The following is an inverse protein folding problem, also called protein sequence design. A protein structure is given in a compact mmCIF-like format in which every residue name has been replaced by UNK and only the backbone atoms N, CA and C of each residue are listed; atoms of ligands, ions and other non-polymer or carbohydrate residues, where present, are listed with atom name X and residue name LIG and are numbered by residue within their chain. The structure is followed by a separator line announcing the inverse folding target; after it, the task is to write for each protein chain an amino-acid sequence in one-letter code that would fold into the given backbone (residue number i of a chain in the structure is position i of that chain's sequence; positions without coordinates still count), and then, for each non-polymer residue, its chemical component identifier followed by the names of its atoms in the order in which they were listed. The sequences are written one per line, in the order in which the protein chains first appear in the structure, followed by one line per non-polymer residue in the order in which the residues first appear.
data_IF_856534459252
#
_entry.id   IF_856534459252
#
_cell.length_a   1.000
_cell.length_b   1.000
_cell.length_c   1.000
_cell.angle_alpha   90.00
_cell.angle_beta   90.00
_cell.angle_gamma   90.00
#
_symmetry.space_group_name_H-M   'P 1'
#
loop_
_entity.id
_entity.type
_entity.pdbx_description
1 polymer ?
#
# COMPACT_ATOMS: atom_id res chain seq x y z
N UNK A 1 -62.76 -48.45 8.39
CA UNK A 1 -64.31 -47.83 8.09
C UNK A 1 -64.87 -46.60 9.24
N UNK A 2 -65.44 -45.76 9.46
CA UNK A 2 -66.24 -45.13 9.60
C UNK A 2 -66.55 -44.54 11.40
N UNK A 3 -65.48 -43.33 12.34
CA UNK A 3 -66.33 -42.28 12.38
C UNK A 3 -66.74 -42.37 13.28
N UNK A 4 -67.58 -41.46 14.33
CA UNK A 4 -67.12 -39.92 14.12
C UNK A 4 -67.65 -39.62 15.81
N UNK A 5 -67.24 -38.67 17.10
CA UNK A 5 -67.89 -37.29 17.02
C UNK A 5 -68.95 -37.18 18.22
N UNK A 6 -69.02 -36.70 19.51
CA UNK A 6 -68.88 -36.03 19.52
C UNK A 6 -69.74 -35.44 21.25
N UNK A 7 -69.50 -34.12 21.78
CA UNK A 7 -70.00 -33.36 22.64
C UNK A 7 -69.37 -33.10 24.14
N UNK A 8 -69.15 -32.26 24.26
CA UNK A 8 -69.28 -31.04 24.80
C UNK A 8 -69.64 -30.86 26.82
N UNK A 9 -69.29 -29.89 27.23
CA UNK A 9 -69.69 -28.55 27.11
C UNK A 9 -68.98 -28.20 28.62
N UNK A 10 -68.95 -26.65 28.66
CA UNK A 10 -69.29 -25.70 29.84
C UNK A 10 -67.65 -24.75 30.13
N UNK A 11 -67.51 -23.93 30.18
CA UNK A 11 -68.00 -22.46 29.55
C UNK A 11 -67.67 -21.51 30.78
N UNK A 12 -67.12 -20.47 30.83
CA UNK A 12 -66.96 -19.24 31.64
C UNK A 12 -66.10 -18.01 30.78
N UNK A 13 -66.79 -17.27 29.55
CA UNK A 13 -66.05 -15.84 29.32
C UNK A 13 -66.11 -14.96 30.58
N UNK A 14 -65.21 -13.76 30.26
CA UNK A 14 -65.93 -12.70 29.35
C UNK A 14 -65.03 -11.43 29.29
N UNK A 15 -64.44 -10.85 28.34
CA UNK A 15 -63.75 -10.02 27.67
C UNK A 15 -64.05 -8.50 27.92
N UNK A 16 -62.91 -7.61 27.66
CA UNK A 16 -63.21 -6.20 27.34
C UNK A 16 -63.06 -5.38 28.37
N UNK A 17 -62.25 -3.65 28.64
CA UNK A 17 -61.70 -3.38 27.09
C UNK A 17 -60.76 -2.27 27.37
N UNK A 18 -60.27 -1.67 26.60
CA UNK A 18 -59.96 -0.18 25.76
C UNK A 18 -58.56 -0.13 25.62
N UNK A 19 -58.18 -0.04 24.21
CA UNK A 19 -56.71 0.88 24.11
C UNK A 19 -56.97 2.08 23.93
N UNK A 20 -55.39 2.28 24.29
CA UNK A 20 -55.11 3.83 24.18
C UNK A 20 -54.11 3.74 25.88
N UNK A 21 -52.90 4.04 25.33
CA UNK A 21 -51.88 5.14 25.13
C UNK A 21 -50.61 4.09 25.54
N UNK A 22 -49.65 4.64 24.79
CA UNK A 22 -47.95 4.37 24.88
C UNK A 22 -47.43 3.52 23.83
N UNK A 23 -47.68 4.23 23.08
CA UNK A 23 -46.49 3.77 21.17
C UNK A 23 -45.67 5.03 22.30
N UNK A 24 -44.26 4.93 22.69
CA UNK A 24 -43.14 5.26 22.55
C UNK A 24 -42.16 4.59 23.94
N UNK A 25 -40.77 4.58 23.32
CA UNK A 25 -39.20 3.51 24.15
C UNK A 25 -39.50 1.78 23.69
N UNK A 26 -39.98 1.66 22.58
CA UNK A 26 -38.52 0.80 22.10
C UNK A 26 -38.24 0.58 21.08
N UNK A 27 -36.86 1.94 20.98
CA UNK A 27 -35.89 2.04 20.24
C UNK A 27 -34.72 2.61 20.82
N UNK A 28 -33.60 2.15 21.28
CA UNK A 28 -32.07 2.57 21.70
C UNK A 28 -31.46 2.69 22.84
N UNK A 29 -30.32 1.58 22.84
CA UNK A 29 -29.57 1.18 23.49
C UNK A 29 -28.76 0.25 23.80
N UNK A 30 -29.17 -1.20 22.71
CA UNK A 30 -28.15 -1.64 22.64
C UNK A 30 -27.47 -2.26 21.54
N UNK A 31 -27.52 -1.75 20.86
CA UNK A 31 -26.48 -2.11 19.78
C UNK A 31 -25.18 -1.09 19.48
N UNK A 32 -24.67 -0.20 20.39
CA UNK A 32 -24.38 0.99 19.97
C UNK A 32 -22.93 0.12 21.11
N UNK A 33 -23.21 -0.35 22.16
CA UNK A 33 -21.59 -1.09 22.77
C UNK A 33 -21.35 -2.09 22.19
N UNK A 34 -21.27 -3.08 21.62
CA UNK A 34 -20.87 -4.12 21.45
C UNK A 34 -19.74 -3.95 19.85
N UNK A 35 -20.33 -2.83 19.23
CA UNK A 35 -19.71 -2.48 18.32
C UNK A 35 -18.68 -1.81 18.12
N UNK A 36 -18.50 -0.75 19.52
CA UNK A 36 -17.44 0.48 19.86
C UNK A 36 -16.26 -0.60 20.50
N UNK A 37 -16.42 -1.56 21.42
CA UNK A 37 -15.56 -2.58 22.24
C UNK A 37 -14.56 -3.31 21.30
N UNK A 38 -15.47 -3.57 20.24
CA UNK A 38 -14.76 -4.54 19.47
C UNK A 38 -13.71 -4.10 18.01
N UNK A 39 -14.02 -2.70 17.74
CA UNK A 39 -13.24 -1.71 16.61
C UNK A 39 -11.92 -1.04 17.62
N UNK A 40 -12.38 -1.11 18.69
CA UNK A 40 -11.06 -0.56 19.85
C UNK A 40 -9.96 -1.71 20.01
N UNK A 41 -10.54 -2.63 20.33
CA UNK A 41 -9.83 -3.43 20.89
C UNK A 41 -8.91 -4.23 20.06
N UNK A 42 -9.26 -4.44 18.95
CA UNK A 42 -8.26 -5.17 17.84
C UNK A 42 -7.71 -4.64 17.04
N UNK A 43 -7.55 -3.22 17.20
CA UNK A 43 -6.53 -1.95 16.73
C UNK A 43 -5.71 -1.55 17.65
N UNK A 44 -5.96 -1.70 18.38
CA UNK A 44 -4.55 -1.81 19.80
C UNK A 44 -3.96 -2.77 19.98
N UNK A 45 -4.56 -3.94 20.23
CA UNK A 45 -3.70 -4.82 19.90
C UNK A 45 -2.38 -5.35 18.94
N UNK A 46 -3.10 -4.86 18.15
CA UNK A 46 -2.52 -5.27 16.39
C UNK A 46 -1.50 -3.92 16.49
N UNK A 47 -1.61 -2.96 16.99
CA UNK A 47 -0.82 -1.77 17.45
C UNK A 47 0.31 -1.84 17.98
N UNK A 48 0.09 -2.39 19.11
CA UNK A 48 1.01 -2.55 20.45
C UNK A 48 1.90 -3.71 19.74
N UNK A 49 1.73 -4.70 19.58
CA UNK A 49 2.64 -5.91 18.85
C UNK A 49 3.29 -5.33 17.77
N UNK A 50 3.05 -4.35 17.26
CA UNK A 50 3.84 -3.68 16.14
C UNK A 50 4.76 -2.65 16.89
N UNK A 51 4.04 -2.14 17.57
CA UNK A 51 5.11 -1.52 18.55
C UNK A 51 6.07 -1.60 19.58
N UNK A 52 5.83 -2.80 20.09
CA UNK A 52 6.72 -3.94 21.23
C UNK A 52 7.46 -4.49 19.84
N UNK A 53 7.50 -4.86 18.63
CA UNK A 53 8.48 -5.66 17.58
C UNK A 53 9.22 -4.21 17.07
N UNK A 54 8.83 -3.44 16.87
CA UNK A 54 9.59 -1.80 16.49
C UNK A 54 10.27 -1.26 17.45
N UNK A 55 9.90 -1.24 18.84
CA UNK A 55 10.32 -0.82 20.34
C UNK A 55 12.00 -1.89 19.97
N UNK A 56 11.83 -3.20 19.98
CA UNK A 56 12.68 -4.26 20.34
C UNK A 56 14.17 -4.06 19.52
N UNK A 57 13.44 -4.28 18.06
CA UNK A 57 14.33 -3.98 16.86
C UNK A 57 15.31 -2.55 16.73
N UNK A 58 14.28 -1.52 17.76
CA UNK A 58 15.45 -0.33 17.67
C UNK A 58 16.56 -0.59 19.48
N UNK A 59 15.57 -0.64 20.02
CA UNK A 59 16.50 -1.26 21.17
C UNK A 59 17.57 -2.07 20.82
N UNK A 60 17.72 -3.16 20.41
CA UNK A 60 18.74 -4.04 19.37
C UNK A 60 19.80 -2.80 18.62
N UNK A 61 18.85 -2.32 17.83
CA UNK A 61 20.11 -1.66 17.06
C UNK A 61 20.65 -0.56 17.95
N UNK A 62 20.03 0.16 18.74
CA UNK A 62 20.74 0.56 19.78
C UNK A 62 22.06 0.34 20.85
N UNK A 63 21.71 -1.09 20.91
CA UNK A 63 22.67 -1.68 21.29
C UNK A 63 24.04 -2.04 20.41
N UNK A 64 23.54 -2.10 19.44
CA UNK A 64 24.46 -2.50 18.08
C UNK A 64 25.00 -1.55 17.60
N UNK A 65 24.33 -0.03 17.41
CA UNK A 65 25.07 0.97 16.68
C UNK A 65 24.91 2.34 17.68
N UNK A 66 26.23 3.02 17.84
CA UNK A 66 25.81 4.19 18.57
C UNK A 66 25.42 5.28 17.46
N UNK A 67 23.79 4.85 17.79
CA UNK A 67 23.02 5.57 17.27
C UNK A 67 23.59 7.51 17.45
N UNK A 68 24.03 8.12 17.03
CA UNK A 68 24.56 9.54 17.32
C UNK A 68 23.29 10.72 18.19
N UNK A 69 21.87 10.21 17.75
CA UNK A 69 21.17 11.01 18.26
C UNK A 69 19.57 10.14 18.65
N UNK A 70 19.71 9.73 19.82
CA UNK A 70 18.23 9.15 20.37
C UNK A 70 16.79 9.39 19.64
N UNK A 71 16.18 8.17 19.27
CA UNK A 71 14.79 8.49 18.47
C UNK A 71 13.90 9.11 19.75
N UNK A 72 13.70 10.85 19.13
CA UNK A 72 12.99 11.82 20.24
C UNK A 72 11.55 11.28 19.83
N UNK A 73 10.54 10.64 20.53
CA UNK A 73 9.04 10.92 20.12
C UNK A 73 8.70 12.30 20.05
N UNK A 74 8.36 12.53 18.95
CA UNK A 74 7.89 13.88 18.36
C UNK A 74 6.34 13.42 18.81
N UNK A 75 5.93 14.29 20.10
CA UNK A 75 4.78 13.70 20.84
C UNK A 75 4.20 15.03 19.03
N UNK A 76 2.75 13.48 18.98
CA UNK A 76 1.84 14.03 17.90
C UNK A 76 1.39 15.29 18.90
N UNK A 77 1.46 16.16 19.30
CA UNK A 77 0.68 17.37 19.64
C UNK A 77 0.25 17.47 18.01
N UNK A 78 -0.78 16.73 17.92
CA UNK A 78 -2.08 17.51 16.98
C UNK A 78 -1.63 19.38 17.24
N UNK A 79 -1.00 20.18 16.01
CA UNK A 79 -0.81 21.33 17.19
C UNK A 79 -1.93 21.95 17.54
N UNK A 80 -1.36 22.21 18.68
CA UNK A 80 -2.10 22.45 19.75
C UNK A 80 -3.02 23.98 19.10
N UNK A 81 -4.39 23.96 18.61
CA UNK A 81 -4.89 25.36 18.43
C UNK A 81 -5.48 25.55 16.80
N UNK A 82 -5.00 24.85 15.88
CA UNK A 82 -5.79 25.25 14.94
C UNK A 82 -6.86 24.74 14.76
N UNK A 83 -7.91 25.78 14.42
CA UNK A 83 -8.76 25.84 14.20
C UNK A 83 -9.67 24.57 12.75
N UNK A 84 -10.51 23.83 13.33
CA UNK A 84 -11.06 22.32 12.69
C UNK A 84 -11.44 23.04 11.24
N UNK A 85 -11.68 24.38 11.06
CA UNK A 85 -12.27 24.74 10.14
C UNK A 85 -11.14 25.30 8.94
N UNK A 86 -9.72 25.31 9.76
CA UNK A 86 -8.92 26.00 8.52
C UNK A 86 -8.61 24.61 7.74
N UNK A 87 -9.15 23.30 7.58
CA UNK A 87 -8.73 22.33 7.05
C UNK A 87 -9.53 21.75 6.12
N UNK A 88 -10.09 21.07 4.88
CA UNK A 88 -11.04 20.39 4.35
C UNK A 88 -10.89 19.26 4.45
N UNK A 89 -9.29 18.11 4.82
CA UNK A 89 -9.69 17.01 4.98
C UNK A 89 -8.97 16.73 6.39
N UNK A 90 -9.71 15.95 7.36
CA UNK A 90 -9.39 15.25 8.62
C UNK A 90 -8.22 14.97 8.81
N UNK A 91 -7.30 15.21 9.88
CA UNK A 91 -5.61 13.90 9.25
C UNK A 91 -6.23 12.57 9.22
N UNK A 92 -6.83 11.82 10.30
CA UNK A 92 -7.01 10.64 9.57
C UNK A 92 -7.49 10.64 8.14
N UNK A 93 -7.98 10.79 7.42
CA UNK A 93 -8.41 11.07 6.47
C UNK A 93 -7.11 10.81 5.16
N UNK A 94 -6.33 12.15 5.70
CA UNK A 94 -5.05 12.58 5.06
C UNK A 94 -4.19 11.29 5.26
N UNK A 95 -4.37 11.17 6.88
CA UNK A 95 -2.99 9.81 6.86
C UNK A 95 -3.12 8.41 6.52
N UNK A 96 -5.30 8.42 6.22
CA UNK A 96 -5.15 7.17 5.25
C UNK A 96 -5.13 7.11 4.15
N UNK A 97 -5.06 8.37 3.67
CA UNK A 97 -4.85 8.34 1.79
C UNK A 97 -3.39 8.16 1.83
N UNK A 98 -2.52 9.13 2.40
CA UNK A 98 -1.08 8.76 2.52
C UNK A 98 -0.14 7.42 2.45
N UNK A 99 -1.05 6.60 3.74
CA UNK A 99 -0.78 5.26 3.65
C UNK A 99 -1.15 4.45 2.67
N UNK A 100 -2.70 4.67 2.02
CA UNK A 100 -3.14 4.38 0.75
C UNK A 100 -2.27 4.68 -0.67
N UNK A 101 -1.85 5.54 -0.74
CA UNK A 101 -1.08 6.12 -2.11
C UNK A 101 0.82 5.87 -2.01
N UNK A 102 1.15 5.77 -0.81
CA UNK A 102 2.23 5.24 -0.33
C UNK A 102 2.36 3.99 -0.50
N UNK A 103 1.45 3.16 -0.53
CA UNK A 103 0.96 1.75 -1.19
C UNK A 103 1.13 1.48 -2.21
N UNK A 104 0.30 2.01 -2.97
CA UNK A 104 0.17 1.80 -4.81
C UNK A 104 1.31 2.41 -5.39
N UNK A 105 1.93 3.65 -4.78
CA UNK A 105 3.18 4.26 -5.56
C UNK A 105 4.43 2.98 -5.80
N UNK A 106 4.40 2.21 -5.25
CA UNK A 106 5.66 1.31 -5.48
C UNK A 106 5.18 0.35 -6.50
N UNK A 107 5.41 0.66 -7.83
CA UNK A 107 4.80 0.27 -8.84
C UNK A 107 5.54 -1.23 -9.45
N UNK A 108 6.89 -1.55 -8.86
CA UNK A 108 7.71 -2.67 -8.20
C UNK A 108 8.11 -2.92 -6.91
N UNK A 109 9.00 -3.86 -6.87
CA UNK A 109 9.54 -4.80 -5.60
C UNK A 109 11.00 -4.53 -6.08
N UNK A 110 11.41 -3.10 -6.22
CA UNK A 110 12.44 -2.59 -6.45
C UNK A 110 12.77 -1.97 -4.83
N UNK A 111 13.93 -2.81 -4.03
CA UNK A 111 14.51 -2.35 -2.78
C UNK A 111 15.11 -1.26 -2.80
N UNK A 112 15.69 -0.87 -3.84
CA UNK A 112 17.00 0.17 -4.23
C UNK A 112 16.17 1.28 -4.41
N UNK A 113 15.04 1.37 -4.55
CA UNK A 113 14.24 2.33 -5.40
C UNK A 113 12.82 2.41 -4.87
N UNK A 114 12.47 2.89 -3.30
CA UNK A 114 11.79 3.15 -2.82
C UNK A 114 11.32 4.54 -2.90
N UNK A 115 10.08 4.80 -3.43
CA UNK A 115 9.10 5.78 -3.15
C UNK A 115 8.88 6.17 -1.76
N UNK A 116 8.34 7.72 -1.53
CA UNK A 116 8.29 8.74 -0.45
C UNK A 116 7.48 9.47 -1.02
N UNK A 117 5.73 9.87 -0.22
CA UNK A 117 4.84 10.34 -0.54
C UNK A 117 4.59 11.13 0.76
N UNK A 118 4.20 12.52 0.51
CA UNK A 118 2.90 13.35 1.42
C UNK A 118 2.10 14.15 0.70
N UNK A 119 1.43 14.27 1.53
CA UNK A 119 0.07 14.93 0.88
C UNK A 119 0.14 16.75 1.87
N UNK A 120 0.05 17.38 0.95
CA UNK A 120 -0.31 18.92 0.90
C UNK A 120 -1.95 19.43 0.85
N UNK A 121 -2.16 20.14 1.59
CA UNK A 121 -3.62 20.99 0.92
C UNK A 121 -2.87 22.06 0.41
N UNK A 122 -3.38 22.32 -0.79
CA UNK A 122 -2.99 24.13 -1.41
C UNK A 122 -4.28 24.45 -2.18
N UNK A 123 -4.70 25.32 -0.73
CA UNK A 123 -5.53 26.65 -0.66
C UNK A 123 -5.83 27.34 -1.72
N UNK A 124 -4.82 27.67 -2.30
CA UNK A 124 -5.11 28.49 -3.60
C UNK A 124 -5.57 27.83 -4.74
N UNK A 125 -5.06 26.71 -4.94
CA UNK A 125 -6.37 25.99 -5.82
C UNK A 125 -7.04 24.92 -5.74
N UNK A 126 -7.22 24.87 -4.48
CA UNK A 126 -8.72 23.90 -3.58
C UNK A 126 -8.35 22.70 -3.97
N UNK A 127 -7.04 22.10 -4.24
CA UNK A 127 -6.25 20.77 -4.49
C UNK A 127 -5.18 20.22 -3.45
N UNK A 128 -5.45 19.25 -3.22
CA UNK A 128 -4.06 17.73 -2.82
C UNK A 128 -3.28 18.16 -3.78
N UNK A 129 -1.92 18.35 -3.10
CA UNK A 129 -1.16 18.20 -3.84
C UNK A 129 0.22 17.03 -3.34
N UNK A 130 0.18 16.29 -3.75
CA UNK A 130 0.81 14.71 -3.81
C UNK A 130 2.40 14.84 -3.87
N UNK A 131 3.09 15.49 -2.98
CA UNK A 131 4.53 15.24 -3.02
C UNK A 131 5.34 13.80 -3.64
N UNK A 132 6.24 13.46 -4.45
CA UNK A 132 6.51 12.37 -4.44
C UNK A 132 8.18 12.56 -4.62
N UNK A 133 8.81 11.55 -3.60
CA UNK A 133 10.40 11.50 -4.03
C UNK A 133 10.60 9.77 -4.12
N UNK A 134 11.74 9.52 -4.91
CA UNK A 134 12.44 8.54 -4.93
C UNK A 134 13.43 8.57 -4.49
N UNK A 135 14.31 7.40 -3.89
CA UNK A 135 15.72 7.48 -3.81
C UNK A 135 16.19 6.68 -4.83
N UNK A 136 17.65 7.94 -5.10
CA UNK A 136 18.29 6.81 -6.38
C UNK A 136 18.81 5.33 -5.98
N UNK A 137 18.69 4.99 -6.75
CA UNK A 137 19.61 3.55 -7.03
C UNK A 137 21.23 3.68 -6.28
N UNK A 138 21.55 2.93 -5.37
CA UNK A 138 23.39 2.75 -4.72
C UNK A 138 24.25 3.03 -6.05
N UNK A 139 25.22 3.45 -6.15
CA UNK A 139 25.99 3.70 -7.29
C UNK A 139 26.56 2.15 -7.21
N UNK A 140 26.42 0.98 -8.24
CA UNK A 140 27.85 -0.37 -8.22
C UNK A 140 28.76 -0.06 -7.83
N UNK A 141 29.32 1.33 -7.51
CA UNK A 141 31.11 0.99 -6.76
C UNK A 141 31.07 1.48 -5.52
N UNK A 142 29.23 1.27 -4.91
CA UNK A 142 29.70 1.37 -3.59
C UNK A 142 28.84 0.50 -3.13
N UNK A 143 28.61 -0.51 -3.66
CA UNK A 143 28.29 -1.83 -3.15
C UNK A 143 29.57 -2.74 -2.74
N UNK A 144 30.76 -2.12 -3.35
CA UNK A 144 32.35 -2.86 -3.28
C UNK A 144 32.58 -3.08 -1.76
N UNK A 145 32.25 -1.77 -0.90
CA UNK A 145 32.62 -2.17 0.45
C UNK A 145 31.79 -2.91 1.27
N UNK A 146 30.88 -3.81 1.39
CA UNK A 146 30.30 -4.31 2.12
C UNK A 146 31.23 -6.02 2.45
N UNK A 147 31.54 -6.54 3.46
CA UNK A 147 33.26 -7.49 3.44
C UNK A 147 32.38 -8.90 3.52
N UNK A 148 31.14 -8.83 3.46
CA UNK A 148 30.87 -10.18 3.57
C UNK A 148 30.47 -10.87 1.82
N UNK A 149 30.37 -9.79 0.36
CA UNK A 149 30.22 -10.13 -0.90
C UNK A 149 31.45 -10.57 -1.54
N UNK A 150 32.41 -10.35 -0.49
CA UNK A 150 34.07 -10.62 -1.08
C UNK A 150 34.46 -11.90 -1.18
N UNK A 151 33.83 -12.36 -0.64
CA UNK A 151 34.25 -14.02 -0.22
C UNK A 151 33.40 -14.89 -1.11
N UNK A 152 32.81 -14.44 -2.18
CA UNK A 152 31.95 -15.23 -3.13
C UNK A 152 32.62 -14.50 -5.11
N UNK A 153 33.14 -13.77 -4.70
CA UNK A 153 33.71 -12.88 -6.03
C UNK A 153 35.18 -13.62 -6.55
N UNK A 154 35.62 -13.88 -4.97
CA UNK A 154 36.98 -14.32 -5.35
C UNK A 154 37.32 -16.01 -6.11
N UNK A 155 36.24 -17.03 -5.88
CA UNK A 155 36.09 -18.01 -6.40
C UNK A 155 35.78 -18.12 -7.76
N UNK A 156 34.74 -16.93 -8.61
CA UNK A 156 34.88 -16.93 -9.35
C UNK A 156 36.15 -15.94 -10.34
N UNK A 157 36.48 -15.56 -10.05
CA UNK A 157 37.57 -14.96 -10.12
C UNK A 157 39.05 -15.85 -10.71
N UNK A 158 38.89 -16.77 -9.97
CA UNK A 158 40.30 -18.08 -9.89
C UNK A 158 39.70 -19.19 -11.13
N UNK A 159 38.27 -18.98 -11.83
CA UNK A 159 38.16 -19.92 -12.62
C UNK A 159 38.34 -19.32 -13.86
N UNK A 160 38.59 -18.34 -14.14
CA UNK A 160 38.35 -17.38 -15.45
C UNK A 160 39.54 -17.09 -16.09
N UNK A 161 41.01 -17.18 -14.86
CA UNK A 161 42.23 -17.59 -15.04
C UNK A 161 42.80 -18.64 -15.96
N UNK A 162 42.29 -19.18 -16.31
CA UNK A 162 42.75 -20.32 -17.24
C UNK A 162 42.69 -20.57 -18.42
N UNK A 163 41.63 -19.98 -19.10
CA UNK A 163 40.88 -19.20 -20.46
C UNK A 163 41.58 -18.10 -21.35
N UNK A 164 42.26 -17.14 -20.97
CA UNK A 164 42.55 -16.15 -21.15
C UNK A 164 44.15 -15.80 -21.80
N UNK A 165 44.69 -17.51 -21.58
CA UNK A 165 46.29 -17.38 -22.48
C UNK A 165 46.19 -17.70 -23.81
N UNK A 166 45.49 -17.12 -24.73
CA UNK A 166 45.99 -17.50 -26.04
C UNK A 166 45.33 -16.26 -27.30
N UNK A 167 44.68 -15.01 -26.63
CA UNK A 167 44.61 -13.60 -27.48
C UNK A 167 44.65 -12.23 -26.76
N UNK A 168 46.17 -12.15 -27.10
CA UNK A 168 46.64 -10.70 -26.83
C UNK A 168 47.35 -9.93 -27.46
N UNK A 169 46.77 -9.84 -29.12
CA UNK A 169 47.15 -8.91 -29.53
C UNK A 169 45.66 -7.92 -30.50
N UNK A 170 45.98 -6.66 -29.74
CA UNK A 170 45.00 -5.71 -30.24
C UNK A 170 44.00 -5.63 -29.95
N UNK A 171 44.10 -4.57 -28.09
CA UNK A 171 43.27 -3.38 -27.77
C UNK A 171 44.03 -2.09 -27.13
N UNK A 172 45.19 -1.46 -27.80
CA UNK A 172 45.60 0.01 -27.78
C UNK A 172 44.64 0.57 -27.96
N UNK A 173 44.27 2.34 -27.41
CA UNK A 173 43.56 3.15 -28.00
C UNK A 173 41.83 3.12 -27.71
N UNK A 174 41.55 3.25 -26.38
CA UNK A 174 40.44 4.19 -25.80
C UNK A 174 39.73 4.29 -24.95
N UNK A 175 41.11 4.82 -23.98
CA UNK A 175 40.31 5.29 -22.34
C UNK A 175 40.66 7.10 -22.38
N UNK A 176 39.71 7.40 -22.78
CA UNK A 176 39.25 9.19 -22.76
C UNK A 176 37.83 9.26 -23.05
N UNK A 177 37.00 8.56 -23.25
CA UNK A 177 35.44 8.98 -23.39
C UNK A 177 34.40 8.38 -22.41
N UNK A 178 35.09 7.46 -21.77
CA UNK A 178 33.81 6.67 -20.68
C UNK A 178 33.47 7.22 -19.30
N UNK A 179 33.86 8.40 -18.98
CA UNK A 179 33.14 8.89 -17.70
C UNK A 179 32.13 9.98 -17.69
N UNK A 180 32.11 10.37 -18.80
CA UNK A 180 30.76 11.24 -19.56
C UNK A 180 29.52 10.13 -20.05
N UNK A 181 29.33 8.84 -20.32
CA UNK A 181 28.44 8.92 -20.40
C UNK A 181 27.49 7.85 -19.30
N UNK A 182 28.49 7.60 -18.21
CA UNK A 182 27.91 6.43 -17.14
C UNK A 182 27.30 8.06 -16.61
N UNK A 183 27.58 8.91 -15.87
CA UNK A 183 26.50 10.23 -15.27
C UNK A 183 25.65 10.83 -16.25
N UNK A 184 25.74 10.57 -17.58
CA UNK A 184 24.28 10.83 -18.08
C UNK A 184 23.44 9.61 -18.04
N UNK A 185 23.63 8.19 -18.01
CA UNK A 185 22.91 7.29 -18.55
C UNK A 185 21.83 6.31 -16.29
N UNK A 186 23.01 7.07 -15.79
CA UNK A 186 22.43 7.21 -14.14
C UNK A 186 21.27 7.96 -13.83
N UNK A 187 21.44 9.48 -14.22
CA UNK A 187 20.32 10.40 -14.51
C UNK A 187 18.98 9.99 -15.24
N UNK A 188 19.32 9.75 -16.25
CA UNK A 188 18.10 9.30 -17.12
C UNK A 188 17.43 7.95 -17.03
N UNK A 189 18.09 7.10 -15.89
CA UNK A 189 17.64 5.87 -15.37
C UNK A 189 16.41 6.11 -14.23
N UNK A 190 16.90 6.92 -13.38
CA UNK A 190 16.60 7.55 -11.95
C UNK A 190 15.03 8.22 -12.45
N UNK A 191 15.00 9.01 -13.40
CA UNK A 191 14.09 10.03 -13.84
C UNK A 191 13.10 8.86 -14.49
N UNK A 192 13.10 7.83 -15.37
CA UNK A 192 12.55 7.15 -15.63
C UNK A 192 10.87 6.17 -14.55
N UNK A 193 11.45 5.74 -13.52
CA UNK A 193 10.69 5.46 -12.59
C UNK A 193 9.60 6.48 -11.83
N UNK A 194 10.12 7.52 -12.15
CA UNK A 194 9.35 9.24 -11.38
C UNK A 194 8.04 9.61 -12.02
N UNK A 195 8.97 9.28 -13.41
CA UNK A 195 7.90 9.64 -14.83
C UNK A 195 7.04 8.62 -15.14
N UNK A 196 7.01 6.98 -14.67
CA UNK A 196 6.37 6.32 -14.95
C UNK A 196 5.33 6.34 -14.00
N UNK A 197 5.57 6.76 -12.37
CA UNK A 197 5.15 6.76 -11.66
C UNK A 197 3.77 7.84 -11.62
N UNK A 198 4.24 8.98 -12.19
CA UNK A 198 3.86 10.20 -12.34
C UNK A 198 2.48 9.93 -13.66
N UNK A 199 3.08 9.67 -14.43
CA UNK A 199 1.85 9.11 -15.32
C UNK A 199 0.78 8.31 -14.66
N UNK A 200 0.89 7.23 -13.95
CA UNK A 200 0.34 6.45 -13.71
C UNK A 200 -0.69 6.52 -12.82
N UNK A 201 -0.54 7.84 -11.63
CA UNK A 201 -1.62 8.38 -11.24
C UNK A 201 -2.16 9.92 -11.67
N UNK A 202 -1.24 10.65 -12.19
CA UNK A 202 -2.15 11.35 -13.41
C UNK A 202 -3.39 10.63 -13.90
N UNK A 203 -3.17 9.37 -14.41
CA UNK A 203 -4.12 8.77 -15.23
C UNK A 203 -5.51 8.73 -14.24
N UNK A 204 -5.03 7.95 -12.94
CA UNK A 204 -6.02 7.94 -11.59
C UNK A 204 -6.51 9.15 -11.47
N UNK A 205 -5.93 10.09 -10.79
CA UNK A 205 -6.64 11.67 -10.56
C UNK A 205 -7.50 12.21 -11.72
N UNK A 206 -7.24 11.57 -12.96
CA UNK A 206 -8.16 12.22 -13.82
C UNK A 206 -9.49 11.43 -13.48
N UNK A 207 -9.82 10.75 -12.76
CA UNK A 207 -11.52 10.09 -12.50
C UNK A 207 -11.79 10.10 -11.19
N UNK A 208 -11.11 11.41 -10.12
CA UNK A 208 -11.61 11.45 -9.24
C UNK A 208 -12.57 12.58 -9.47
N UNK A 209 -12.78 13.52 -10.32
CA UNK A 209 -13.76 14.57 -10.36
C UNK A 209 -14.99 14.11 -10.69
N UNK A 210 -15.12 12.72 -11.60
CA UNK A 210 -16.21 12.25 -12.05
C UNK A 210 -16.99 11.07 -11.09
N UNK A 211 -16.46 11.19 -9.48
CA UNK A 211 -16.79 10.39 -8.29
C UNK A 211 -18.16 10.71 -8.06
N UNK A 212 -18.42 12.12 -7.91
CA UNK A 212 -20.47 12.22 -7.34
C UNK A 212 -20.83 12.07 -8.48
N UNK A 213 -20.48 11.63 -9.68
CA UNK A 213 -21.59 11.69 -10.99
C UNK A 213 -21.75 10.03 -11.88
N UNK A 214 -20.64 8.92 -11.40
CA UNK A 214 -20.56 8.04 -12.29
C UNK A 214 -20.60 7.04 -11.10
N UNK A 215 -21.88 5.95 -11.54
CA UNK A 215 -22.26 5.04 -10.04
C UNK A 215 -21.02 3.91 -10.48
N UNK A 216 -20.11 3.82 -11.44
CA UNK A 216 -18.82 2.71 -11.83
C UNK A 216 -17.93 3.64 -11.09
N UNK A 217 -17.71 4.97 -11.05
CA UNK A 217 -16.17 5.27 -10.09
C UNK A 217 -15.65 4.77 -9.12
N UNK A 218 -16.40 3.44 -8.56
CA UNK A 218 -15.30 2.93 -7.62
C UNK A 218 -14.53 1.94 -8.75
N UNK A 219 -15.28 1.14 -9.32
CA UNK A 219 -14.87 0.12 -10.27
C UNK A 219 -13.72 0.56 -11.01
N UNK A 220 -13.87 1.79 -11.96
CA UNK A 220 -13.08 2.30 -12.71
C UNK A 220 -11.31 2.64 -12.03
N UNK A 221 -11.50 3.14 -10.80
CA UNK A 221 -10.43 3.80 -9.73
C UNK A 221 -9.91 2.45 -9.73
N UNK A 222 -10.50 1.13 -9.27
CA UNK A 222 -9.70 0.20 -8.67
C UNK A 222 -9.16 -0.64 -10.15
N UNK A 223 -10.01 -0.57 -11.17
CA UNK A 223 -9.44 -1.22 -12.43
C UNK A 223 -8.25 -0.54 -12.72
N UNK A 224 -8.24 1.24 -12.53
CA UNK A 224 -7.23 1.86 -13.11
C UNK A 224 -5.92 1.73 -11.84
N UNK A 225 -5.82 1.38 -10.79
CA UNK A 225 -5.17 0.87 -9.58
C UNK A 225 -4.22 -0.68 -9.75
N UNK A 226 -4.68 -1.48 -10.40
CA UNK A 226 -4.44 -2.93 -10.84
C UNK A 226 -3.96 -2.71 -11.80
N UNK A 227 -4.24 -1.65 -13.01
CA UNK A 227 -3.52 -1.48 -14.35
C UNK A 227 -2.04 -1.02 -13.74
N UNK A 228 -1.98 -0.05 -12.73
CA UNK A 228 -0.92 0.80 -12.63
C UNK A 228 0.08 -0.28 -12.09
N UNK A 229 -0.49 -1.03 -11.16
CA UNK A 229 0.42 -1.84 -10.31
C UNK A 229 0.70 -3.28 -10.52
N UNK A 230 -0.38 -4.11 -12.18
CA UNK A 230 0.23 -4.88 -12.75
C UNK A 230 0.98 -5.59 -12.09
N UNK A 231 2.68 -5.32 -12.53
CA UNK A 231 3.97 -5.68 -11.94
C UNK A 231 4.01 -6.27 -10.69
N UNK A 232 3.82 -5.04 -9.69
CA UNK A 232 4.07 -5.35 -8.66
C UNK A 232 2.99 -6.57 -7.65
N UNK A 233 1.49 -6.56 -8.48
CA UNK A 233 0.87 -7.80 -7.83
C UNK A 233 1.30 -9.08 -8.58
N UNK A 234 1.51 -9.05 -9.51
CA UNK A 234 2.56 -10.78 -9.89
C UNK A 234 3.45 -10.94 -9.95
N UNK A 235 3.90 -10.11 -9.30
CA UNK A 235 5.92 -10.59 -8.10
C UNK A 235 4.96 -10.42 -6.80
N UNK A 236 4.08 -10.34 -6.16
CA UNK A 236 3.40 -10.63 -5.01
C UNK A 236 3.02 -11.79 -4.96
N UNK A 237 2.23 -12.09 -5.67
CA UNK A 237 1.37 -13.85 -6.14
C UNK A 237 2.68 -14.37 -6.99
N UNK A 238 4.01 -13.67 -6.86
CA UNK A 238 4.93 -15.15 -7.71
C UNK A 238 4.46 -15.66 -8.61
N UNK A 239 3.46 -15.21 -9.44
CA UNK A 239 3.06 -15.05 -11.05
C UNK A 239 3.53 -14.98 -11.89
N UNK A 240 4.88 -13.51 -11.98
CA UNK A 240 5.85 -13.11 -12.68
C UNK A 240 6.83 -14.19 -13.31
N UNK A 241 6.40 -14.07 -14.64
CA UNK A 241 7.47 -15.93 -15.04
C UNK A 241 8.46 -16.13 -14.97
N UNK A 242 8.70 -17.12 -14.95
CA UNK A 242 10.03 -18.09 -14.21
C UNK A 242 10.46 -18.07 -16.09
N UNK A 243 11.88 -18.01 -16.30
CA UNK A 243 12.44 -18.06 -17.57
C UNK A 243 11.90 -19.39 -17.40
N UNK A 244 12.08 -20.39 -16.79
CA UNK A 244 11.56 -22.04 -17.22
C UNK A 244 10.10 -22.23 -17.07
N UNK A 245 9.77 -22.57 -18.17
CA UNK A 245 8.09 -23.29 -18.40
C UNK A 245 8.15 -24.33 -17.76
N UNK A 246 8.66 -24.75 -17.12
CA UNK A 246 8.75 -26.44 -16.03
C UNK A 246 8.77 -26.41 -14.59
N UNK A 247 8.72 -24.92 -14.15
CA UNK A 247 8.49 -25.07 -12.77
C UNK A 247 6.89 -25.09 -12.45
N UNK A 248 6.83 -25.77 -11.29
CA UNK A 248 5.80 -26.51 -10.25
C UNK A 248 4.87 -25.39 -9.98
N UNK A 249 3.79 -25.53 -9.58
CA UNK A 249 2.71 -24.50 -9.04
C UNK A 249 3.62 -23.64 -8.10
N UNK A 250 3.33 -21.93 -7.57
CA UNK A 250 3.98 -21.45 -6.98
C UNK A 250 3.84 -21.65 -5.87
N UNK A 251 4.46 -21.45 -4.55
CA UNK A 251 4.99 -21.81 -3.62
C UNK A 251 3.68 -21.37 -2.77
N UNK A 252 3.12 -20.49 -3.20
CA UNK A 252 2.11 -19.93 -2.93
C UNK A 252 0.48 -20.65 -2.99
N UNK A 253 0.62 -20.68 -4.41
CA UNK A 253 -0.65 -21.84 -4.82
C UNK A 253 -0.78 -23.37 -4.44
N UNK A 254 0.43 -23.42 -3.86
CA UNK A 254 0.61 -24.99 -3.00
C UNK A 254 0.63 -24.87 -1.77
N UNK A 255 0.91 -23.47 -1.26
CA UNK A 255 -0.03 -23.43 0.15
C UNK A 255 -0.89 -22.67 0.41
N UNK A 256 -2.04 -22.58 -0.48
CA UNK A 256 -3.14 -22.11 -0.15
C UNK A 256 -4.53 -23.41 -1.04
N UNK A 257 -3.69 -24.18 -1.55
CA UNK A 257 -4.48 -25.69 -1.76
C UNK A 257 -3.94 -26.29 -0.54
N UNK A 258 -2.57 -26.63 0.31
CA UNK A 258 -3.14 -27.45 1.13
C UNK A 258 -3.60 -26.99 2.59
N UNK A 259 -3.58 -25.43 2.37
CA UNK A 259 -4.86 -24.91 3.52
C UNK A 259 -6.44 -25.00 3.42
N UNK A 260 -6.74 -25.62 1.96
CA UNK A 260 -8.09 -25.86 1.60
C UNK A 260 -8.13 -27.37 1.86
N UNK A 261 -7.19 -28.44 1.51
CA UNK A 261 -7.42 -29.06 1.78
C UNK A 261 -7.09 -29.47 3.35
N UNK A 262 -6.29 -28.89 4.54
CA UNK A 262 -6.54 -29.06 5.73
C UNK A 262 -7.14 -28.53 6.73
N UNK A 263 -8.23 -27.18 5.86
CA UNK A 263 -9.76 -26.86 6.77
C UNK A 263 -10.80 -26.93 6.04
N UNK A 264 -11.20 -27.97 4.89
CA UNK A 264 -12.11 -28.72 4.26
C UNK A 264 -13.25 -28.43 5.22
N UNK A 265 -12.66 -29.32 6.55
CA UNK A 265 -13.77 -29.53 7.70
C UNK A 265 -13.86 -28.41 8.54
N UNK A 266 -12.92 -27.96 9.38
CA UNK A 266 -12.98 -26.55 10.17
C UNK A 266 -13.55 -25.17 9.85
N UNK A 267 -13.20 -24.99 8.21
CA UNK A 267 -13.92 -23.45 7.91
C UNK A 267 -14.45 -23.96 6.73
N UNK A 268 -15.34 -23.74 6.41
CA UNK A 268 -16.38 -23.76 5.58
C UNK A 268 -16.03 -22.15 4.55
N UNK A 269 -16.66 -21.37 5.12
CA UNK A 269 -16.34 -19.97 5.03
C UNK A 269 -14.74 -19.73 4.41
N UNK A 270 -13.78 -19.88 5.20
CA UNK A 270 -12.36 -19.78 4.59
C UNK A 270 -12.61 -20.76 3.22
N UNK A 271 -12.88 -21.91 3.43
CA UNK A 271 -12.33 -23.19 2.15
C UNK A 271 -12.97 -22.06 0.83
N UNK A 272 -14.11 -21.94 1.49
CA UNK A 272 -15.01 -21.28 0.15
C UNK A 272 -13.97 -19.81 -0.45
N UNK A 273 -14.05 -18.87 0.33
CA UNK A 273 -13.56 -17.83 -0.10
C UNK A 273 -11.92 -18.20 -1.13
N UNK A 274 -11.06 -18.94 -0.48
CA UNK A 274 -9.82 -19.90 -0.05
C UNK A 274 -10.05 -20.61 -1.97
N UNK A 275 -11.02 -21.22 -2.09
CA UNK A 275 -11.16 -21.72 -3.14
C UNK A 275 -11.48 -20.80 -5.00
N UNK A 276 -12.02 -19.73 -4.76
CA UNK A 276 -13.02 -19.05 -5.70
C UNK A 276 -11.32 -18.17 -5.79
N UNK A 277 -10.61 -17.71 -4.82
CA UNK A 277 -9.60 -17.14 -4.69
C UNK A 277 -8.26 -17.87 -5.75
N UNK A 278 -8.17 -19.18 -5.54
CA UNK A 278 -7.51 -20.04 -6.32
C UNK A 278 -8.08 -20.60 -7.62
N UNK A 279 -9.30 -20.57 -7.89
CA UNK A 279 -9.60 -20.67 -9.22
C UNK A 279 -10.01 -19.65 -10.35
N UNK A 280 -9.33 -18.37 -9.47
CA UNK A 280 -9.45 -16.75 -10.14
C UNK A 280 -8.15 -16.88 -10.62
N UNK A 281 -7.19 -17.25 -9.51
CA UNK A 281 -5.57 -17.76 -9.87
C UNK A 281 -5.07 -18.44 -11.31
N UNK A 282 -6.11 -19.01 -11.31
CA UNK A 282 -6.08 -20.18 -12.36
C UNK A 282 -6.36 -19.88 -13.93
N UNK A 283 -7.98 -18.70 -13.33
CA UNK A 283 -8.17 -18.34 -14.85
C UNK A 283 -7.70 -17.53 -15.22
N UNK A 284 -7.11 -16.21 -14.39
CA UNK A 284 -6.13 -15.19 -15.01
C UNK A 284 -4.84 -15.81 -15.54
N UNK A 285 -4.57 -16.73 -15.25
CA UNK A 285 -2.87 -17.93 -15.58
C UNK A 285 -3.63 -18.16 -17.32
N UNK A 286 -4.34 -18.39 -17.28
CA UNK A 286 -4.74 -18.48 -18.98
C UNK A 286 -5.22 -17.59 -19.80
N UNK A 287 -5.59 -16.00 -19.66
CA UNK A 287 -6.70 -15.62 -20.37
C UNK A 287 -5.44 -14.15 -20.21
N UNK A 288 -4.76 -13.90 -19.02
CA UNK A 288 -3.82 -12.94 -18.66
C UNK A 288 -3.73 -11.45 -18.71
N UNK A 289 -5.49 -11.16 -18.48
CA UNK A 289 -5.89 -9.80 -19.20
C UNK A 289 -6.35 -8.83 -17.83
N UNK A 290 -6.22 -7.72 -17.54
CA UNK A 290 -6.03 -6.83 -16.66
C UNK A 290 -7.33 -6.48 -15.75
N UNK A 291 -8.27 -7.02 -16.49
CA UNK A 291 -9.72 -7.42 -16.05
C UNK A 291 -9.78 -8.45 -14.95
N UNK A 292 -9.28 -9.47 -15.23
CA UNK A 292 -9.04 -11.35 -14.99
C UNK A 292 -8.10 -11.04 -13.35
N UNK A 293 -7.01 -10.11 -13.63
CA UNK A 293 -6.05 -9.33 -12.55
C UNK A 293 -7.09 -8.82 -11.11
N UNK A 294 -7.88 -8.06 -11.85
CA UNK A 294 -9.07 -7.38 -10.66
C UNK A 294 -10.09 -8.39 -10.17
N UNK A 295 -10.27 -9.30 -10.59
CA UNK A 295 -11.30 -10.69 -9.98
C UNK A 295 -10.09 -11.05 -8.97
N UNK A 296 -8.93 -11.49 -9.29
CA UNK A 296 -7.39 -12.12 -8.23
C UNK A 296 -7.72 -11.29 -7.27
N UNK A 297 -7.51 -10.22 -7.37
CA UNK A 297 -7.35 -8.94 -6.09
C UNK A 297 -8.68 -8.99 -5.59
N UNK A 298 -9.72 -9.21 -6.31
CA UNK A 298 -11.25 -8.95 -5.10
C UNK A 298 -10.96 -9.76 -4.57
N UNK A 299 -10.97 -10.99 -4.89
CA UNK A 299 -11.47 -12.68 -4.48
C UNK A 299 -10.23 -12.72 -3.01
N UNK A 300 -8.65 -12.32 -3.63
CA UNK A 300 -8.36 -11.94 -2.21
C UNK A 300 -8.37 -10.96 -1.38
N UNK A 301 -9.27 -9.55 -1.50
CA UNK A 301 -9.67 -8.70 -0.29
C UNK A 301 -10.61 -9.40 0.31
N UNK A 302 -12.05 -9.82 -0.21
CA UNK A 302 -13.16 -10.84 0.40
C UNK A 302 -12.38 -11.81 1.15
N UNK A 303 -11.45 -12.86 0.88
CA UNK A 303 -10.36 -13.88 1.85
C UNK A 303 -10.09 -12.72 2.98
N UNK A 304 -9.74 -12.23 2.76
CA UNK A 304 -8.77 -11.00 3.75
C UNK A 304 -9.81 -10.66 4.87
N UNK A 305 -10.85 -10.51 4.49
CA UNK A 305 -12.14 -9.61 5.55
C UNK A 305 -12.56 -10.70 6.32
N UNK A 306 -12.34 -12.17 6.40
CA UNK A 306 -12.89 -12.93 6.87
C UNK A 306 -12.23 -13.28 8.46
N UNK A 307 -13.32 -12.87 9.52
CA UNK A 307 -12.51 -12.78 10.60
C UNK A 307 -11.95 -13.65 11.20
N UNK A 308 -10.93 -13.69 12.04
CA UNK A 308 -10.08 -14.59 12.88
C UNK A 308 -9.12 -15.34 11.71
N UNK A 309 -9.20 -15.47 10.55
CA UNK A 309 -8.50 -15.59 9.75
C UNK A 309 -6.92 -16.45 10.19
N UNK A 310 -6.74 -15.62 10.42
CA UNK A 310 -5.36 -15.74 11.51
C UNK A 310 -5.12 -17.38 12.71
N UNK A 311 -6.46 -16.46 13.03
CA UNK A 311 -6.60 -18.31 14.09
C UNK A 311 -6.86 -19.25 13.14
N UNK A 312 -7.37 -19.12 12.04
CA UNK A 312 -7.92 -20.19 11.26
C UNK A 312 -6.78 -21.10 10.72
N UNK A 313 -5.81 -20.29 9.94
CA UNK A 313 -4.48 -20.55 9.52
C UNK A 313 -3.75 -21.12 10.45
N UNK A 314 -3.60 -20.88 12.14
CA UNK A 314 -2.69 -21.42 13.19
C UNK A 314 -3.54 -22.84 13.32
N UNK A 315 -4.79 -23.00 13.09
CA UNK A 315 -5.50 -24.79 13.08
C UNK A 315 -4.81 -24.99 12.25
N UNK A 316 -3.74 -25.18 11.43
CA UNK A 316 -3.26 -25.80 10.36
C UNK A 316 -2.16 -26.79 11.03
N UNK A 317 -1.83 -27.79 11.63
CA UNK A 317 -0.44 -28.59 12.06
C UNK A 317 0.65 -28.26 11.75
N UNK A 318 1.50 -27.68 12.34
CA UNK A 318 3.01 -27.59 11.54
C UNK A 318 3.34 -29.15 10.45
N UNK A 319 2.78 -30.26 11.04
CA UNK A 319 3.20 -31.40 10.00
C UNK A 319 2.85 -30.78 8.73
N UNK A 320 1.50 -30.30 8.63
CA UNK A 320 1.16 -29.87 7.32
C UNK A 320 1.28 -28.79 6.37
N UNK A 321 1.98 -27.79 7.14
CA UNK A 321 2.15 -26.31 6.93
C UNK A 321 2.86 -25.39 7.79
N UNK A 322 4.31 -25.24 7.39
CA UNK A 322 5.26 -24.69 8.57
C UNK A 322 4.94 -23.57 8.89
N UNK A 323 5.01 -22.68 10.27
CA UNK A 323 4.44 -21.63 10.66
C UNK A 323 4.55 -20.74 9.51
N UNK A 324 6.02 -20.28 9.44
CA UNK A 324 6.49 -19.57 7.99
C UNK A 324 5.73 -19.29 7.21
N UNK A 325 5.19 -20.52 6.36
CA UNK A 325 4.50 -20.72 4.98
C UNK A 325 3.18 -19.76 5.47
N UNK A 326 2.49 -20.50 6.62
CA UNK A 326 0.90 -19.47 6.93
C UNK A 326 1.64 -18.42 6.77
N UNK A 327 2.46 -17.60 7.60
CA UNK A 327 2.59 -16.15 8.01
C UNK A 327 2.78 -15.66 6.65
N UNK A 328 3.43 -16.44 5.91
CA UNK A 328 3.61 -16.11 4.44
C UNK A 328 2.32 -15.93 3.68
N UNK A 329 1.34 -16.72 3.66
CA UNK A 329 0.17 -17.08 3.23
C UNK A 329 -0.93 -16.02 3.35
N UNK A 330 -0.68 -15.32 4.61
CA UNK A 330 -1.88 -14.84 5.19
C UNK A 330 -1.19 -13.12 4.63
N UNK A 331 0.23 -12.76 4.77
CA UNK A 331 0.88 -11.67 4.35
C UNK A 331 0.27 -11.78 3.19
N UNK A 332 0.42 -12.36 1.87
CA UNK A 332 0.45 -11.88 0.63
C UNK A 332 -1.44 -11.74 0.37
N UNK A 333 -2.07 -12.68 1.22
CA UNK A 333 -3.28 -12.66 1.23
C UNK A 333 -4.03 -10.91 1.10
N UNK A 334 -3.34 -10.28 2.37
CA UNK A 334 -3.21 -9.33 3.36
C UNK A 334 -3.00 -8.15 2.78
N UNK A 335 -1.63 -8.42 1.91
CA UNK A 335 -1.16 -7.48 0.84
C UNK A 335 -1.76 -7.33 -0.94
N UNK A 336 -2.54 -8.73 -1.39
CA UNK A 336 -3.28 -8.45 -2.42
C UNK A 336 -4.30 -8.23 -2.57
N UNK A 337 -4.88 -8.10 -1.29
CA UNK A 337 -6.43 -7.21 -0.89
C UNK A 337 -6.42 -5.87 -0.56
N UNK A 338 -5.40 -5.72 -0.14
CA UNK A 338 -4.96 -4.09 -0.03
C UNK A 338 -5.28 -2.97 -0.76
N UNK A 339 -5.66 -3.65 -2.48
CA UNK A 339 -5.48 -3.39 -3.45
C UNK A 339 -7.17 -2.28 -3.72
N UNK A 340 -7.30 -3.20 -3.80
CA UNK A 340 -9.19 -3.19 -3.73
C UNK A 340 -9.43 -2.17 -2.39
N UNK A 341 -9.39 -2.10 -0.85
CA UNK A 341 -8.62 -1.46 -0.37
C UNK A 341 -8.84 -0.18 -0.24
N UNK A 342 -7.27 0.16 -0.77
CA UNK A 342 -7.01 1.27 -1.71
C UNK A 342 -8.16 2.72 -2.63
N UNK A 343 -8.50 0.91 -3.56
CA UNK A 343 -9.48 2.36 -3.84
C UNK A 343 -10.63 2.49 -3.58
N UNK A 344 -11.31 1.38 -2.55
CA UNK A 344 -12.39 2.01 -1.58
C UNK A 344 -11.67 3.52 -0.75
N UNK A 345 -10.98 3.87 -0.41
CA UNK A 345 -10.69 4.44 0.12
C UNK A 345 -10.25 5.71 -0.52
N UNK A 346 -9.97 5.63 -1.56
CA UNK A 346 -9.94 6.52 -2.38
C UNK A 346 -10.95 7.24 -2.75
N UNK A 347 -12.24 6.49 -3.39
CA UNK A 347 -13.14 6.78 -3.91
C UNK A 347 -14.10 7.27 -2.82
N UNK A 348 -14.04 7.10 -1.14
CA UNK A 348 -14.84 7.24 -0.02
C UNK A 348 -14.15 8.50 0.23
N UNK A 349 -12.71 8.91 0.21
CA UNK A 349 -12.82 10.22 0.06
C UNK A 349 -12.86 10.88 -0.63
N UNK A 350 -12.32 11.02 -2.41
CA UNK A 350 -13.00 12.09 -3.35
C UNK A 350 -14.44 12.31 -3.12
N UNK A 351 -15.53 11.16 -2.45
CA UNK A 351 -16.74 11.19 -2.58
C UNK A 351 -17.21 12.40 -1.85
N UNK A 352 -16.57 11.95 -0.58
CA UNK A 352 -17.10 12.44 0.60
C UNK A 352 -16.02 14.37 1.04
N UNK A 353 -15.14 14.08 0.04
CA UNK A 353 -14.20 15.68 0.10
C UNK A 353 -13.76 15.84 -1.20
N UNK A 354 -14.78 17.01 -1.85
CA UNK A 354 -14.50 18.11 -2.83
C UNK A 354 -12.72 18.03 -2.80
N UNK A 355 -12.46 18.74 -2.03
CA UNK A 355 -10.55 18.82 -2.17
C UNK A 355 -9.80 17.65 -2.75
N UNK A 356 -10.66 16.50 -1.96
CA UNK A 356 -9.84 15.18 -2.59
C UNK A 356 -10.25 14.85 -4.14
N UNK A 357 -11.02 15.04 -4.56
CA UNK A 357 -11.46 15.37 -6.52
C UNK A 357 -9.94 16.29 -7.10
N UNK A 358 -9.41 16.79 -6.63
CA UNK A 358 -8.77 17.32 -7.37
C UNK A 358 -7.13 17.58 -6.28
N UNK A 359 -6.40 16.14 -6.86
CA UNK A 359 -5.80 15.62 -6.96
C UNK A 359 -4.36 15.97 -7.54
N UNK A 360 -3.31 16.71 -7.20
CA UNK A 360 -1.89 16.77 -8.23
C UNK A 360 -0.98 16.59 -7.76
N UNK A 361 0.13 15.26 -8.58
CA UNK A 361 1.32 14.85 -8.30
C UNK A 361 2.26 15.80 -8.59
N UNK A 362 3.07 16.12 -7.30
CA UNK A 362 4.26 17.06 -7.91
C UNK A 362 5.67 16.55 -7.45
N UNK A 363 6.43 15.73 -8.86
CA UNK A 363 7.46 14.91 -7.97
C UNK A 363 8.70 15.91 -7.27
N UNK A 364 9.25 16.03 -6.58
CA UNK A 364 10.09 16.73 -5.74
C UNK A 364 11.56 17.05 -6.39
N UNK A 365 11.63 16.43 -7.59
CA UNK A 365 12.73 17.30 -7.93
C UNK A 365 12.44 18.68 -8.27
N UNK A 366 10.99 18.72 -8.77
CA UNK A 366 10.41 19.94 -8.87
C UNK A 366 10.40 21.20 -7.95
N UNK A 367 10.60 20.01 -6.65
CA UNK A 367 10.47 21.29 -5.43
C UNK A 367 11.90 21.93 -5.10
N UNK A 368 13.26 21.19 -5.31
CA UNK A 368 14.08 22.09 -6.03
C UNK A 368 13.87 22.68 -7.01
N UNK A 369 14.14 22.90 -8.02
CA UNK A 369 13.70 23.91 -8.90
C UNK A 369 12.65 25.16 -8.54
N UNK A 370 11.25 24.59 -8.32
CA UNK A 370 10.26 25.79 -7.85
C UNK A 370 10.95 26.90 -6.55
N UNK A 371 11.45 25.84 -5.40
CA UNK A 371 12.13 26.86 -4.54
C UNK A 371 13.55 27.84 -4.80
N UNK A 372 14.50 26.96 -5.91
CA UNK A 372 15.35 28.40 -7.30
C UNK A 372 14.99 29.39 -7.87
N UNK A 373 13.30 28.68 -8.30
CA UNK A 373 12.57 30.05 -9.47
C UNK A 373 12.02 30.81 -7.99
N UNK A 374 11.28 30.47 -6.67
CA UNK A 374 10.73 31.52 -5.84
C UNK A 374 12.18 32.49 -5.59
N UNK A 375 13.59 31.77 -5.10
CA UNK A 375 14.57 32.48 -4.67
C UNK A 375 14.62 32.77 -5.81
N UNK A 376 14.98 32.82 -7.31
CA UNK A 376 15.20 34.01 -8.16
C UNK A 376 14.38 34.84 -8.38
N UNK A 377 13.04 34.79 -8.35
CA UNK A 377 11.61 35.97 -8.15
C UNK A 377 12.08 36.49 -7.27
N UNK A 378 12.04 36.32 -5.82
CA UNK A 378 12.65 37.04 -4.70
C UNK A 378 14.00 37.84 -4.88
N UNK A 379 14.84 37.51 -5.53
CA UNK A 379 16.50 38.15 -5.68
C UNK A 379 15.61 39.01 -6.48
N UNK A 380 15.17 38.95 -8.03
CA UNK A 380 14.71 39.81 -8.98
C UNK A 380 13.93 40.91 -8.14
N UNK A 381 12.87 40.68 -7.94
CA UNK A 381 12.23 41.92 -6.90
C UNK A 381 13.27 42.51 -5.85
N UNK A 382 14.20 42.27 -5.02
CA UNK A 382 14.99 42.72 -4.19
C UNK A 382 16.21 43.64 -5.02
N UNK A 383 16.14 43.40 -6.19
CA UNK A 383 17.05 43.96 -7.13
C UNK A 383 16.58 45.03 -8.01
N UNK A 384 14.58 45.04 -7.88
CA UNK A 384 14.16 46.16 -8.47
C UNK A 384 14.02 47.18 -7.20
N UNK A 385 14.47 46.50 -6.05
CA UNK A 385 14.32 47.68 -4.68
C UNK A 385 15.44 48.64 -4.95
N UNK A 386 15.42 49.37 -5.71
CA UNK A 386 16.64 50.57 -5.58
C UNK A 386 17.75 50.74 -4.99
N UNK A 387 19.05 50.57 -5.95
CA UNK A 387 20.58 50.91 -5.16
C UNK A 387 20.67 52.53 -5.73
N UNK A 388 20.01 52.98 -4.44
CA UNK A 388 20.25 54.61 -4.61
C UNK A 388 20.50 55.24 -3.00
N UNK A 389 20.86 54.71 -1.79
CA UNK A 389 21.04 54.57 -0.28
C UNK A 389 22.26 53.62 0.17
N UNK A 390 23.46 53.67 -0.13
CA UNK A 390 24.60 53.24 0.43
C UNK A 390 25.76 54.21 -0.34
N UNK A 391 25.86 55.14 0.05
CA UNK A 391 26.70 56.21 -0.18
C UNK A 391 26.55 57.54 0.88
N UNK A 392 26.20 57.79 2.00
CA UNK A 392 26.91 58.70 2.95
C UNK A 392 27.38 58.52 4.23
N UNK A 393 28.76 58.06 4.04
CA UNK A 393 29.03 58.03 5.83
C UNK A 393 30.57 58.05 5.42
N UNK A 394 31.09 59.33 5.30
CA UNK A 394 32.51 59.56 5.83
C UNK A 394 32.65 60.89 4.96
N UNK A 395 32.74 62.19 5.69
CA UNK A 395 33.00 62.77 6.18
C UNK A 395 32.88 64.21 6.90
#
# INVERSE_FOLDING_TARGET
MQSTADAENTAGNTAGNTAGDTAENTTESTPKNTLKNTTENTVYNTADYIAENIAENISILHLLHKVAVPPESNPVTLPIGHDPTEYSLPFEKERALTIMLAYISCIKNDTERVPALCIRENKAENQLDILLAVNAPKNPDEASKDPINASKNAVNASKNANNAAHDAHNASNDADHTSNDAHKSSNDADNRDIHEIQEKFQSLFKLLPSVPTSGNAEQDIFAEIVSMCTTRILERLRLASPKDKRKEKSSMERHIKKSIDSLAEKSTEFVCAAQDWFDMIGQWRENNTTSGLAQVVESADKLSQLTDMESVLDGISNQEMEPTARTSLLNTIKKVGRYRNAARVLYRTAKKFPIARRMNLVPSQYLRLLSMQKTIATVAQLSQKCPSQILDTTL
#
